data_IF_004715212520
#
_entry.id   IF_004715212520
#
_cell.length_a   1.000
_cell.length_b   1.000
_cell.length_c   1.000
_cell.angle_alpha   90.00
_cell.angle_beta   90.00
_cell.angle_gamma   90.00
#
_symmetry.space_group_name_H-M   'P 1'
#
loop_
_entity.id
_entity.type
_entity.pdbx_description
1 polymer ?
#
# COMPACT_ATOMS: atom_id res chain seq x y z
N UNK A 1 -14.47 -16.74 14.83
CA UNK A 1 -13.85 -17.22 13.62
C UNK A 1 -13.24 -15.65 13.27
N UNK A 2 -12.29 -15.08 13.79
CA UNK A 2 -11.96 -13.42 13.45
C UNK A 2 -10.45 -14.11 14.02
N UNK A 3 -9.57 -14.59 14.55
CA UNK A 3 -8.41 -15.02 14.19
C UNK A 3 -7.67 -15.63 13.74
N UNK A 4 -8.45 -16.28 12.80
CA UNK A 4 -7.64 -17.18 11.85
C UNK A 4 -7.15 -16.39 10.88
N UNK A 5 -8.15 -15.27 10.17
CA UNK A 5 -7.63 -14.19 8.77
C UNK A 5 -6.85 -13.07 9.56
N UNK A 6 -6.70 -12.70 10.99
CA UNK A 6 -5.46 -12.17 11.26
C UNK A 6 -4.26 -12.60 10.94
N UNK A 7 -3.72 -13.96 10.96
CA UNK A 7 -2.52 -14.26 10.79
C UNK A 7 -2.60 -14.73 9.53
N UNK A 8 -3.37 -14.85 8.88
CA UNK A 8 -3.27 -14.86 7.27
C UNK A 8 -2.90 -13.57 6.79
N UNK A 9 -3.01 -12.40 7.56
CA UNK A 9 -2.94 -10.76 7.01
C UNK A 9 -1.39 -10.83 7.27
N UNK A 10 -0.96 -11.40 8.74
CA UNK A 10 0.30 -11.13 9.05
C UNK A 10 1.22 -11.68 8.05
N UNK A 11 1.31 -12.50 7.95
CA UNK A 11 1.94 -13.53 7.29
C UNK A 11 1.68 -12.90 5.31
N UNK A 12 0.60 -12.05 4.66
CA UNK A 12 0.72 -11.61 3.70
C UNK A 12 1.19 -10.39 3.21
N UNK A 13 1.45 -9.83 4.55
CA UNK A 13 1.63 -8.55 4.91
C UNK A 13 3.73 -8.42 4.82
N UNK A 14 4.53 -9.34 5.59
CA UNK A 14 5.43 -9.95 6.32
C UNK A 14 5.76 -10.31 4.55
N UNK A 15 5.26 -11.40 3.43
CA UNK A 15 5.56 -11.81 1.83
C UNK A 15 5.41 -10.26 1.23
N UNK A 16 4.68 -9.45 1.43
CA UNK A 16 5.19 -8.26 0.45
C UNK A 16 6.13 -7.74 0.86
N UNK A 17 6.55 -7.28 2.07
CA UNK A 17 7.44 -6.94 2.91
C UNK A 17 8.87 -7.18 2.90
N UNK A 18 8.66 -8.80 2.68
CA UNK A 18 10.12 -9.96 2.71
C UNK A 18 10.59 -10.77 1.85
N UNK A 19 9.62 -11.26 0.89
CA UNK A 19 9.97 -11.90 -0.07
C UNK A 19 10.16 -11.58 -1.57
N UNK A 20 11.76 -11.41 -1.45
CA UNK A 20 11.80 -10.87 -3.00
C UNK A 20 11.10 -12.52 -4.33
N UNK A 21 10.88 -13.44 -3.59
CA UNK A 21 10.60 -14.48 -4.79
C UNK A 21 9.27 -14.70 -4.82
N UNK A 22 8.55 -14.70 -5.83
CA UNK A 22 7.82 -15.61 -7.48
C UNK A 22 6.25 -14.76 -7.33
N UNK A 23 7.19 -13.13 -8.54
CA UNK A 23 5.90 -13.19 -9.26
C UNK A 23 4.67 -12.78 -9.48
N UNK A 24 3.65 -12.53 -8.46
CA UNK A 24 3.34 -11.60 -8.51
C UNK A 24 2.76 -10.30 -8.42
N UNK A 25 3.56 -9.81 -8.39
CA UNK A 25 3.89 -8.14 -8.35
C UNK A 25 5.16 -7.99 -8.73
N UNK A 26 5.61 -7.47 -9.94
CA UNK A 26 6.61 -7.64 -10.70
C UNK A 26 7.50 -6.21 -10.39
N UNK A 27 6.85 -5.32 -10.04
CA UNK A 27 7.22 -3.64 -9.58
C UNK A 27 6.96 -3.31 -8.01
N UNK A 28 8.16 -2.43 -7.25
CA UNK A 28 7.78 -1.69 -6.04
C UNK A 28 6.37 -1.05 -5.87
N UNK A 29 5.93 -0.74 -7.18
CA UNK A 29 4.64 0.33 -6.67
C UNK A 29 3.63 -0.58 -6.58
N UNK A 30 3.56 -1.67 -7.21
CA UNK A 30 2.60 -2.72 -7.59
C UNK A 30 2.30 -3.58 -5.64
N UNK A 31 3.53 -3.60 -5.46
CA UNK A 31 3.97 -3.82 -3.96
C UNK A 31 3.48 -3.20 -3.23
N UNK A 32 3.84 -2.03 -3.11
CA UNK A 32 3.37 -0.91 -2.45
C UNK A 32 2.11 -0.63 -2.21
N UNK A 33 1.17 -0.78 -3.56
CA UNK A 33 -0.25 -0.60 -3.74
C UNK A 33 -1.11 -1.64 -2.86
N UNK A 34 -0.51 -3.10 -3.01
CA UNK A 34 -0.99 -3.82 -2.43
C UNK A 34 -0.77 -3.76 -0.87
N UNK A 35 0.31 -3.61 -0.52
CA UNK A 35 0.23 -3.04 1.01
C UNK A 35 -0.58 -1.98 1.80
N UNK A 36 -0.66 -0.64 0.90
CA UNK A 36 -1.46 -0.05 1.33
C UNK A 36 -2.75 -0.19 1.16
N UNK A 37 -3.42 -0.80 0.55
CA UNK A 37 -4.55 -1.12 -0.17
C UNK A 37 -5.15 -2.23 1.37
N UNK A 38 -4.42 -3.21 1.17
CA UNK A 38 -4.35 -4.51 2.36
C UNK A 38 -4.50 -3.79 3.93
N UNK A 39 -3.55 -3.41 4.36
CA UNK A 39 -3.77 -2.75 5.90
C UNK A 39 -4.54 -1.65 5.94
N UNK A 40 -5.28 -0.90 4.87
CA UNK A 40 -6.96 0.09 5.36
C UNK A 40 -8.11 -0.87 5.14
N UNK A 41 -7.93 -1.93 4.57
CA UNK A 41 -9.30 -2.61 4.42
C UNK A 41 -9.33 -3.82 5.02
N UNK A 42 -8.49 -4.37 5.87
CA UNK A 42 -8.73 -5.89 6.82
C UNK A 42 -8.86 -5.17 8.07
N UNK A 43 -8.35 -3.96 8.66
CA UNK A 43 -8.60 -3.11 9.70
C UNK A 43 -8.03 -4.12 10.61
N UNK A 44 -6.47 -4.60 10.31
CA UNK A 44 -6.05 -5.61 11.40
C UNK A 44 -4.94 -4.69 12.68
N UNK A 45 -5.65 -3.34 12.92
CA UNK A 45 -5.39 -2.97 14.06
C UNK A 45 -6.52 -2.47 14.79
N UNK A 46 -6.49 -2.40 16.33
CA UNK A 46 -7.47 -2.11 17.21
C UNK A 46 -8.29 -0.65 16.89
N UNK A 47 -7.30 -0.01 16.28
CA UNK A 47 -7.18 1.48 16.07
C UNK A 47 -6.17 1.82 15.15
N UNK A 48 -6.06 2.93 14.39
CA UNK A 48 -4.98 3.59 13.58
C UNK A 48 -4.79 3.21 12.02
N UNK A 49 -5.23 2.07 11.83
CA UNK A 49 -5.29 1.52 10.65
C UNK A 49 -4.63 2.46 9.13
N UNK A 50 -5.76 3.48 9.48
CA UNK A 50 -4.94 4.11 8.04
C UNK A 50 -3.79 4.90 8.55
N UNK A 51 -3.35 5.55 9.91
CA UNK A 51 -2.10 5.98 9.79
C UNK A 51 -1.03 5.13 9.51
N UNK A 52 -1.04 3.87 10.14
CA UNK A 52 0.08 2.86 9.59
C UNK A 52 -0.32 2.67 8.88
N UNK A 53 -1.03 1.92 7.88
CA UNK A 53 -1.05 1.86 6.51
C UNK A 53 0.00 2.83 5.96
N UNK A 54 -0.56 4.70 6.16
CA UNK A 54 0.41 5.28 5.23
C UNK A 54 1.76 5.67 5.71
N UNK A 55 2.15 5.24 7.04
CA UNK A 55 3.67 5.07 7.34
C UNK A 55 4.46 4.28 6.82
N UNK A 56 3.89 2.54 6.73
CA UNK A 56 4.23 1.28 6.02
C UNK A 56 4.34 1.46 4.62
N UNK A 57 3.26 2.13 4.05
CA UNK A 57 3.55 2.97 2.98
C UNK A 57 5.05 3.40 2.47
N UNK A 58 5.01 4.31 3.40
CA UNK A 58 5.82 5.37 3.12
C UNK A 58 7.62 4.66 2.96
N UNK A 59 7.50 4.27 4.61
CA UNK A 59 8.61 3.35 5.27
C UNK A 59 9.11 2.31 3.68
N UNK A 60 8.13 1.49 3.13
CA UNK A 60 8.62 0.66 2.22
C UNK A 60 9.17 1.44 0.62
N UNK A 61 8.66 1.71 0.65
CA UNK A 61 9.01 3.18 -0.65
C UNK A 61 10.48 3.59 -0.67
N UNK A 62 10.61 4.44 1.03
CA UNK A 62 11.97 4.49 1.55
C UNK A 62 12.95 3.36 1.45
N UNK A 63 12.44 2.29 1.69
CA UNK A 63 13.56 0.86 1.55
C UNK A 63 13.62 0.59 0.19
N UNK A 64 13.08 0.73 -0.34
CA UNK A 64 13.14 0.26 -1.83
C UNK A 64 13.67 2.06 -2.98
N UNK A 65 14.13 2.67 -2.49
CA UNK A 65 14.89 3.53 -2.95
C UNK A 65 13.82 4.24 -4.12
N UNK A 66 11.95 4.19 -4.11
CA UNK A 66 10.85 4.70 -4.62
C UNK A 66 10.50 5.99 -4.15
N UNK A 67 10.83 6.43 -2.96
CA UNK A 67 10.04 7.65 -2.10
C UNK A 67 10.47 9.00 -3.06
N UNK A 68 12.06 9.07 -3.83
CA UNK A 68 11.81 10.31 -4.35
C UNK A 68 12.21 10.19 -5.44
N UNK A 69 11.71 10.32 -6.33
CA UNK A 69 12.36 10.75 -8.31
C UNK A 69 12.46 11.77 -8.30
N UNK A 70 13.62 12.10 -9.26
CA UNK A 70 14.61 13.15 -9.41
C UNK A 70 14.34 14.32 -8.43
N UNK A 71 14.71 14.07 -7.30
CA UNK A 71 14.85 14.86 -6.30
C UNK A 71 13.77 15.52 -5.46
N UNK A 72 12.20 15.10 -5.84
CA UNK A 72 11.30 15.33 -5.41
C UNK A 72 10.33 14.01 -4.90
N UNK A 73 9.22 14.57 -3.98
CA UNK A 73 8.67 12.94 -3.18
C UNK A 73 8.04 12.40 -4.36
N UNK A 74 7.45 11.15 -4.50
CA UNK A 74 6.56 10.69 -5.37
C UNK A 74 4.66 11.34 -4.77
N UNK A 75 4.62 11.02 -3.74
CA UNK A 75 3.45 11.35 -3.53
C UNK A 75 3.40 12.42 -2.00
N UNK A 76 2.93 13.55 -2.19
CA UNK A 76 2.58 13.93 -0.87
C UNK A 76 1.66 13.65 0.02
N UNK A 77 2.01 14.35 1.38
CA UNK A 77 0.98 14.29 2.69
C UNK A 77 -0.61 14.03 1.93
N UNK A 78 -0.77 15.52 1.83
CA UNK A 78 -2.28 15.22 1.27
C UNK A 78 -2.42 14.64 0.19
N UNK A 79 -1.97 13.90 -1.27
CA UNK A 79 -2.49 13.19 -1.89
C UNK A 79 -2.57 11.47 -1.14
N UNK A 80 -1.76 11.29 -0.22
CA UNK A 80 -1.79 9.75 0.45
C UNK A 80 -2.78 10.09 1.46
N UNK A 81 -2.91 10.85 2.04
CA UNK A 81 -3.92 11.03 3.11
C UNK A 81 -5.42 10.57 1.88
N UNK A 82 -5.57 11.55 1.17
CA UNK A 82 -6.56 11.04 0.18
C UNK A 82 -6.70 9.87 -0.27
N UNK A 83 -6.17 9.63 -1.12
CA UNK A 83 -5.46 8.03 -0.87
C UNK A 83 -6.27 7.01 -0.08
N UNK A 84 -5.56 7.41 1.17
CA UNK A 84 -5.84 6.41 2.22
C UNK A 84 -7.46 6.51 2.60
N UNK A 85 -8.06 7.21 2.43
CA UNK A 85 -9.47 7.73 2.49
C UNK A 85 -9.94 6.92 1.54
N UNK A 86 -9.51 7.06 -0.03
CA UNK A 86 -10.22 6.60 -0.74
C UNK A 86 -10.29 5.05 -0.73
N UNK A 87 -9.12 4.99 -0.31
CA UNK A 87 -9.22 3.12 -0.23
C UNK A 87 -10.14 2.68 1.28
N UNK A 88 -10.17 3.94 2.14
CA UNK A 88 -10.59 2.86 3.52
C UNK A 88 -12.68 3.09 2.71
N UNK A 89 -12.74 3.88 2.17
CA UNK A 89 -14.57 3.83 1.24
C UNK A 89 -14.53 3.08 0.66
N UNK A 90 -14.04 2.54 -0.35
CA UNK A 90 -13.95 1.43 -2.09
C UNK A 90 -14.60 0.43 -1.12
N UNK A 91 -15.55 0.01 -2.51
CA UNK A 91 -16.17 -1.10 -2.21
C UNK A 91 -15.19 -2.19 -2.58
N UNK A 92 -15.27 -3.65 -1.58
CA UNK A 92 -14.35 -4.55 -1.84
C UNK A 92 -14.12 -5.25 -3.42
N UNK A 93 -15.13 -5.04 -4.21
CA UNK A 93 -15.06 -5.31 -5.53
C UNK A 93 -14.05 -4.19 -6.65
N UNK A 94 -14.00 -3.04 -6.00
CA UNK A 94 -13.40 -1.94 -6.80
C UNK A 94 -11.41 -2.39 -6.21
N UNK A 95 -11.20 -3.34 -5.53
CA UNK A 95 -9.73 -3.63 -5.45
C UNK A 95 -8.92 -3.78 -6.33
N UNK A 96 -9.35 -4.05 -7.62
CA UNK A 96 -8.18 -3.90 -8.64
C UNK A 96 -8.03 -2.69 -9.23
N UNK A 97 -9.05 -1.48 -9.26
CA UNK A 97 -9.31 -0.46 -10.08
C UNK A 97 -8.44 0.43 -8.82
N UNK A 98 -8.46 0.38 -7.59
CA UNK A 98 -7.82 0.96 -6.52
C UNK A 98 -6.63 0.66 -6.42
N UNK A 99 -6.05 -0.28 -6.57
CA UNK A 99 -4.95 -0.75 -6.80
C UNK A 99 -4.18 -0.68 -8.21
N UNK A 100 -4.66 -0.07 -9.38
CA UNK A 100 -4.21 0.10 -10.71
C UNK A 100 -4.27 1.52 -10.35
N UNK A 101 -5.20 2.38 -9.45
CA UNK A 101 -5.16 3.81 -9.53
C UNK A 101 -3.57 4.06 -8.97
N UNK A 102 -3.50 3.65 -7.98
CA UNK A 102 -2.16 4.07 -6.85
C UNK A 102 -1.16 3.46 -7.53
N UNK A 103 -1.11 2.58 -8.13
CA UNK A 103 0.12 2.25 -9.02
C UNK A 103 0.35 3.44 -10.44
N UNK A 104 -0.81 3.81 -10.87
CA UNK A 104 -0.77 4.93 -11.61
C UNK A 104 -0.11 6.54 -11.35
N UNK A 105 -0.48 6.58 -10.02
CA UNK A 105 -0.04 7.98 -9.15
C UNK A 105 1.48 8.06 -8.94
N UNK A 106 2.35 6.02 -8.50
CA UNK A 106 3.35 5.94 -8.08
C UNK A 106 4.45 5.68 -9.11
N UNK A 107 3.87 6.01 -10.59
CA UNK A 107 4.53 6.14 -11.87
C UNK A 107 4.31 7.18 -12.71
N UNK A 108 3.59 8.49 -12.38
CA UNK A 108 3.41 9.54 -12.79
C UNK A 108 4.91 10.54 -13.08
N UNK A 109 5.36 10.68 -14.00
CA UNK A 109 6.81 11.40 -14.14
C UNK A 109 6.26 12.91 -13.73
N UNK A 110 6.82 13.19 -12.78
CA UNK A 110 6.95 14.57 -11.93
C UNK A 110 7.80 15.44 -12.87
N UNK A 111 6.70 15.72 -13.81
CA UNK A 111 7.67 16.90 -14.84
C UNK A 111 8.23 17.64 -14.67
#
# INVERSE_FOLDING_TARGET
MLCANRYIFQLHVLHILFDGQKNFYPSIQEKAAKLLYLIVKNHSFVDGNKRIAAVCFLYFLDRNKALIKQGKEIISNEALAALTLFIATSKPEEAETVHHLIVSVLNRNIH
#
